data_IF_718935941352
#
_entry.id   IF_718935941352
#
_cell.length_a   1.000
_cell.length_b   1.000
_cell.length_c   1.000
_cell.angle_alpha   90.00
_cell.angle_beta   90.00
_cell.angle_gamma   90.00
#
_symmetry.space_group_name_H-M   'P 1'
#
loop_
_entity.id
_entity.type
_entity.pdbx_description
1 polymer ?
#
# COMPACT_ATOMS: atom_id res chain seq x y z
N UNK A 1 -1.74 -16.22 7.04
CA UNK A 1 -1.82 -14.95 6.67
C UNK A 1 -1.18 -14.92 5.41
N UNK A 2 -1.42 -13.70 4.61
CA UNK A 2 -1.04 -13.38 3.30
C UNK A 2 -0.81 -11.74 2.64
N UNK A 3 0.11 -12.17 2.20
CA UNK A 3 0.24 -10.85 0.97
C UNK A 3 0.20 -10.76 -0.40
N UNK A 4 -0.56 -9.72 -0.91
CA UNK A 4 -0.77 -9.48 -2.33
C UNK A 4 0.21 -8.69 -3.23
N UNK A 5 0.84 -8.63 -3.47
CA UNK A 5 1.45 -7.16 -4.11
C UNK A 5 1.81 -7.41 -5.92
N UNK A 6 1.43 -5.92 -6.51
CA UNK A 6 1.77 -5.77 -7.65
C UNK A 6 1.26 -4.86 -8.24
N UNK A 7 1.13 -4.65 -9.87
CA UNK A 7 0.20 -3.94 -10.21
C UNK A 7 -0.74 -4.36 -10.67
N UNK A 8 -1.60 -4.01 -10.28
CA UNK A 8 -3.43 -4.12 -10.41
C UNK A 8 -4.39 -3.60 -11.27
N UNK A 9 -3.46 -2.41 -12.15
CA UNK A 9 -3.32 -1.62 -12.89
C UNK A 9 -5.31 -1.07 -12.99
N UNK A 10 -5.21 -0.68 -11.48
CA UNK A 10 -6.40 -0.40 -10.70
C UNK A 10 -5.71 0.25 -9.64
N UNK A 11 -6.94 2.12 -10.20
CA UNK A 11 -7.05 3.07 -8.83
C UNK A 11 -6.70 2.80 -7.68
N UNK A 12 -6.49 2.99 -6.50
CA UNK A 12 -6.57 2.94 -5.28
C UNK A 12 -7.73 2.44 -4.27
N UNK A 13 -8.83 3.19 -5.04
CA UNK A 13 -10.00 3.53 -4.93
C UNK A 13 -10.63 1.80 -5.00
N UNK A 14 -10.17 1.16 -5.85
CA UNK A 14 -10.38 -0.46 -6.15
C UNK A 14 -9.83 -1.23 -4.97
N UNK A 15 -9.09 -1.19 -4.31
CA UNK A 15 -8.79 -1.95 -3.08
C UNK A 15 -10.06 -2.27 -2.21
N UNK A 16 -10.97 -0.88 -2.21
CA UNK A 16 -12.01 -1.78 -1.69
C UNK A 16 -12.96 -3.10 -2.40
N UNK A 17 -12.66 -3.15 -2.75
CA UNK A 17 -13.40 -4.66 -3.28
C UNK A 17 -12.36 -5.64 -2.81
N UNK A 18 -11.56 -5.72 -2.39
CA UNK A 18 -10.58 -6.82 -1.50
C UNK A 18 -10.91 -6.97 -0.07
N UNK A 19 -12.17 -7.87 -0.32
CA UNK A 19 -12.99 -7.97 1.05
C UNK A 19 -11.87 -9.18 2.09
N UNK A 20 -11.48 -8.68 2.95
CA UNK A 20 -10.75 -9.54 3.88
C UNK A 20 -9.37 -8.79 3.84
N UNK A 21 -8.68 -8.10 2.77
CA UNK A 21 -7.23 -7.48 3.13
C UNK A 21 -7.40 -5.83 3.44
N UNK A 22 -6.37 -5.47 3.73
CA UNK A 22 -6.30 -4.53 3.88
C UNK A 22 -5.36 -3.15 3.16
N UNK A 23 -5.25 -2.28 2.44
CA UNK A 23 -3.75 -1.79 1.79
C UNK A 23 -2.98 -1.05 2.54
N UNK A 24 -1.66 -1.31 2.31
CA UNK A 24 -1.02 -0.75 3.12
C UNK A 24 0.15 0.53 2.21
N UNK A 25 0.00 0.51 1.19
CA UNK A 25 0.92 1.97 0.41
C UNK A 25 -0.25 2.62 0.36
N UNK A 26 0.29 3.78 0.44
CA UNK A 26 -0.17 4.91 -0.61
C UNK A 26 0.89 6.02 -1.26
N UNK A 27 0.41 6.39 -2.24
CA UNK A 27 1.28 6.70 -3.37
C UNK A 27 1.46 6.62 -4.39
N UNK A 28 1.53 7.78 -5.69
CA UNK A 28 1.24 7.39 -7.10
C UNK A 28 2.47 6.60 -7.56
N UNK A 29 2.52 5.57 -7.91
CA UNK A 29 3.31 4.75 -9.01
C UNK A 29 3.43 5.16 -10.06
N UNK A 30 2.51 6.13 -10.69
CA UNK A 30 2.67 5.77 -12.15
C UNK A 30 2.41 7.24 -12.93
N UNK A 31 2.59 7.28 -13.48
CA UNK A 31 4.18 6.96 -14.97
C UNK A 31 5.18 7.80 -13.72
N UNK A 32 6.54 6.77 -13.68
CA UNK A 32 7.52 7.23 -12.79
C UNK A 32 7.94 8.31 -12.62
N UNK A 33 8.14 9.32 -13.93
CA UNK A 33 8.84 10.71 -13.70
C UNK A 33 7.66 12.11 -13.93
N UNK A 34 6.52 11.07 -13.89
CA UNK A 34 5.77 12.75 -13.22
C UNK A 34 4.49 11.92 -12.86
N UNK A 35 4.02 10.71 -11.37
CA UNK A 35 3.39 10.64 -11.00
C UNK A 35 1.98 10.95 -10.49
N UNK A 36 0.79 10.43 -11.68
CA UNK A 36 -0.40 10.65 -11.48
C UNK A 36 -1.71 9.73 -10.46
N UNK A 37 -1.23 8.66 -10.73
CA UNK A 37 -1.63 7.61 -10.16
C UNK A 37 -0.98 6.51 -9.86
N UNK A 38 -1.68 5.71 -8.53
CA UNK A 38 -1.35 4.73 -7.56
C UNK A 38 -1.94 3.60 -8.49
N UNK A 39 -0.99 2.26 -9.10
CA UNK A 39 -1.80 1.08 -9.85
C UNK A 39 -0.89 -0.23 -9.10
N UNK A 40 -0.28 0.24 -8.56
CA UNK A 40 0.78 -0.41 -7.68
C UNK A 40 0.37 -0.84 -6.04
N UNK A 41 0.23 -2.16 -5.99
CA UNK A 41 -0.17 -2.05 -4.49
C UNK A 41 -0.12 -3.11 -3.63
N UNK A 42 -0.06 -3.07 -2.57
CA UNK A 42 0.30 -4.27 -1.48
C UNK A 42 -0.99 -4.19 -0.48
N UNK A 43 -1.36 -5.31 -0.33
CA UNK A 43 -2.60 -5.40 0.36
C UNK A 43 -2.38 -6.69 1.54
N UNK A 44 -2.65 -6.50 2.71
CA UNK A 44 -2.50 -7.85 3.64
C UNK A 44 -3.64 -8.22 4.34
N UNK A 45 -3.75 -9.84 4.48
CA UNK A 45 -4.97 -10.49 5.69
C UNK A 45 -4.39 -10.01 6.84
N UNK A 46 -5.30 -10.28 7.01
CA UNK A 46 -6.00 -10.44 9.05
C UNK A 46 -4.15 -11.69 9.47
N UNK A 47 -4.19 -10.82 10.41
CA UNK A 47 -2.74 -11.29 10.90
C UNK A 47 -1.37 -10.61 10.49
N UNK A 48 -1.37 -9.58 10.16
CA UNK A 48 -0.97 -8.26 9.16
C UNK A 48 -0.87 -7.14 9.59
N UNK A 49 -0.03 -6.44 9.70
CA UNK A 49 0.06 -4.54 9.98
C UNK A 49 1.21 -4.47 9.21
N UNK A 50 1.22 -2.80 8.87
CA UNK A 50 2.26 -2.16 8.18
C UNK A 50 2.99 -1.95 9.37
N UNK A 51 4.23 -2.25 8.97
CA UNK A 51 5.13 -0.65 10.19
C UNK A 51 5.52 0.16 9.79
N UNK A 52 5.91 0.27 8.11
CA UNK A 52 6.25 1.62 7.39
C UNK A 52 5.79 1.52 5.88
N UNK A 53 5.41 2.46 5.29
CA UNK A 53 5.08 1.98 3.82
C UNK A 53 5.92 3.52 3.39
N UNK A 54 6.00 3.32 1.77
CA UNK A 54 6.25 4.66 1.20
C UNK A 54 6.69 4.17 -0.65
N UNK A 55 6.49 4.92 -1.55
CA UNK A 55 6.92 4.65 -2.67
C UNK A 55 8.27 5.02 -3.03
N UNK A 56 9.35 4.89 -3.59
CA UNK A 56 9.91 5.19 -3.60
C UNK A 56 10.71 5.95 -5.01
N UNK A 57 11.75 6.33 -5.31
CA UNK A 57 12.17 7.21 -6.16
C UNK A 57 12.64 6.18 -7.45
N UNK A 58 11.78 6.40 -9.00
CA UNK A 58 12.22 5.75 -10.11
C UNK A 58 13.72 5.04 -10.19
N UNK A 59 13.66 3.66 -10.81
CA UNK A 59 14.76 2.93 -10.90
C UNK A 59 14.85 2.26 -12.32
N UNK A 60 14.45 3.08 -13.22
CA UNK A 60 14.72 2.71 -14.69
C UNK A 60 13.41 2.31 -15.29
N UNK A 61 12.35 1.71 -14.20
CA UNK A 61 11.27 1.06 -14.69
C UNK A 61 10.15 2.70 -14.74
N UNK A 62 9.18 2.55 -15.66
CA UNK A 62 7.82 3.03 -15.71
C UNK A 62 6.98 3.39 -14.59
N UNK A 63 6.94 2.41 -13.46
CA UNK A 63 6.46 2.51 -12.67
C UNK A 63 7.59 2.85 -11.60
N UNK A 64 7.18 3.22 -10.03
CA UNK A 64 7.76 3.98 -9.05
C UNK A 64 7.68 2.67 -8.52
N UNK A 65 9.03 1.51 -7.64
CA UNK A 65 8.96 0.90 -6.74
C UNK A 65 8.56 1.04 -5.40
N UNK A 66 7.26 0.22 -4.83
CA UNK A 66 6.61 0.37 -3.42
C UNK A 66 7.38 -0.57 -2.56
N UNK A 67 7.75 0.00 -1.34
CA UNK A 67 8.07 -0.50 0.00
C UNK A 67 7.53 -0.58 0.87
N UNK A 68 7.68 -2.13 1.91
CA UNK A 68 7.04 -1.65 3.48
C UNK A 68 7.49 -2.80 4.18
N UNK A 69 7.55 -2.19 5.55
CA UNK A 69 8.06 -2.94 6.74
C UNK A 69 6.89 -4.00 6.80
N UNK A 70 6.59 -4.86 7.09
CA UNK A 70 5.45 -5.74 7.54
C UNK A 70 5.89 -6.51 8.96
N UNK A 71 4.60 -6.64 10.34
CA UNK A 71 4.68 -7.10 11.44
C UNK A 71 3.46 -8.40 11.71
N UNK A 72 3.79 -9.60 12.33
CA UNK A 72 2.96 -10.34 12.50
C UNK A 72 1.84 -9.52 13.74
N UNK A 73 0.81 -9.21 12.71
CA UNK A 73 -0.21 -8.80 14.03
C UNK A 73 -0.96 -9.61 14.75
N UNK A 74 -0.90 -9.87 16.12
CA UNK A 74 -1.37 -11.12 17.07
C UNK A 74 -3.31 -10.63 17.56
N UNK A 75 -3.44 -9.32 16.89
CA UNK A 75 -5.05 -9.31 17.23
C UNK A 75 -5.44 -9.29 15.55
N UNK A 76 -6.94 -9.69 16.00
CA UNK A 76 -7.43 -9.21 14.77
C UNK A 76 -8.33 -7.76 14.38
N UNK A 77 -7.46 -7.09 13.37
CA UNK A 77 -7.95 -5.98 13.18
C UNK A 77 -9.47 -5.46 12.96
N UNK A 78 -10.62 -4.81 14.08
CA UNK A 78 -11.85 -4.26 13.92
C UNK A 78 -11.60 -3.51 12.96
N UNK A 79 -12.49 -3.13 11.86
CA UNK A 79 -13.19 -2.41 10.70
C UNK A 79 -13.13 -0.65 11.51
N UNK A 80 -11.89 -0.21 11.49
CA UNK A 80 -11.89 0.89 11.96
C UNK A 80 -10.51 1.52 11.40
N UNK A 81 -10.52 2.33 10.38
CA UNK A 81 -9.32 3.42 9.85
C UNK A 81 -8.92 4.24 10.78
N UNK A 82 -7.32 4.01 11.18
CA UNK A 82 -6.79 4.74 12.08
C UNK A 82 -5.62 6.12 10.87
N UNK A 83 -6.18 6.90 10.53
CA UNK A 83 -5.19 7.70 10.17
C UNK A 83 -4.10 8.47 11.36
N UNK A 84 -3.21 8.03 10.52
CA UNK A 84 -2.09 8.53 11.68
C UNK A 84 -1.43 9.84 10.65
N UNK A 85 -1.62 10.77 11.51
CA UNK A 85 -0.97 12.63 11.04
C UNK A 85 0.61 12.89 10.64
N UNK A 86 0.75 12.24 9.94
CA UNK A 86 1.90 13.06 9.10
C UNK A 86 2.30 14.52 10.06
N UNK A 87 3.58 14.89 11.18
CA UNK A 87 3.89 16.14 11.36
C UNK A 87 4.75 16.55 10.41
N UNK A 88 4.71 17.74 10.00
CA UNK A 88 5.56 18.98 8.88
C UNK A 88 6.39 19.26 9.66
N UNK A 89 7.71 18.91 9.50
CA UNK A 89 9.09 20.07 9.85
C UNK A 89 9.30 20.40 8.16
#
# INVERSE_FOLDING_TARGET
PAVIVGDLNMPRLATVTAVGYAPVIRGRTWPADRPVIQLDHMLVSQGLAGAGARVLEPVGSDHRPIRAALELSQHPRSSAARVHRQVRE
#
